data_IF_915282496752
#
_entry.id   IF_915282496752
#
_cell.length_a   1.000
_cell.length_b   1.000
_cell.length_c   1.000
_cell.angle_alpha   90.00
_cell.angle_beta   90.00
_cell.angle_gamma   90.00
#
_symmetry.space_group_name_H-M   'P 1'
#
loop_
_entity.id
_entity.type
_entity.pdbx_description
1 polymer ?
#
# COMPACT_ATOMS: atom_id res chain seq x y z
N UNK A 1 -24.83 5.13 8.83
CA UNK A 1 -23.45 5.43 8.51
C UNK A 1 -22.82 4.78 7.52
N UNK A 2 -21.92 5.15 6.47
CA UNK A 2 -21.36 4.69 4.59
C UNK A 2 -20.24 2.89 4.93
N UNK A 3 -20.45 2.47 6.46
CA UNK A 3 -19.52 1.45 6.07
C UNK A 3 -18.24 1.69 6.91
N UNK A 4 -17.21 0.79 7.03
CA UNK A 4 -16.29 0.78 7.32
C UNK A 4 -15.03 -0.10 6.51
N UNK A 5 -14.09 -0.54 6.30
CA UNK A 5 -12.95 -0.72 5.37
C UNK A 5 -11.74 -1.15 6.54
N UNK A 6 -11.60 -2.46 6.75
CA UNK A 6 -9.93 -2.63 7.15
C UNK A 6 -8.81 -3.10 6.01
N UNK A 7 -7.85 -1.98 6.74
CA UNK A 7 -6.63 -1.74 6.10
C UNK A 7 -5.04 -3.02 6.58
N UNK A 8 -4.84 -4.12 6.19
CA UNK A 8 -4.30 -4.95 6.52
C UNK A 8 -2.78 -5.34 6.11
N UNK A 9 -1.52 -5.42 6.91
CA UNK A 9 -0.21 -5.13 6.83
C UNK A 9 -0.26 -6.66 6.98
N UNK A 10 0.94 -7.52 5.60
CA UNK A 10 0.62 -8.50 5.82
C UNK A 10 2.39 -8.83 5.44
N UNK A 11 3.03 -9.85 6.28
CA UNK A 11 4.37 -10.18 5.51
C UNK A 11 4.81 -11.10 4.44
N UNK A 12 5.04 -10.96 3.53
CA UNK A 12 5.15 -11.38 2.02
C UNK A 12 5.70 -12.70 2.13
N UNK A 13 5.85 -13.21 3.30
CA UNK A 13 6.79 -14.34 2.86
C UNK A 13 6.55 -15.43 4.07
N UNK A 14 6.02 -15.15 4.83
CA UNK A 14 5.25 -16.11 6.12
C UNK A 14 3.70 -16.21 5.50
N UNK A 15 2.75 -14.80 5.08
CA UNK A 15 1.45 -14.60 5.28
C UNK A 15 0.97 -13.96 6.13
N UNK A 16 2.00 -13.44 7.98
CA UNK A 16 1.45 -13.31 9.11
C UNK A 16 1.05 -12.06 8.49
N UNK A 17 -0.42 -11.64 9.03
CA UNK A 17 -1.11 -10.42 9.47
C UNK A 17 0.01 -9.81 10.39
N UNK A 18 0.73 -8.38 10.55
CA UNK A 18 1.49 -7.63 11.46
C UNK A 18 0.41 -7.11 11.56
N UNK A 19 -0.38 -6.06 10.85
CA UNK A 19 -0.82 -4.97 10.89
C UNK A 19 -2.54 -4.43 10.72
N UNK A 20 -3.41 -4.19 11.56
CA UNK A 20 -4.45 -4.24 11.13
C UNK A 20 -4.96 -2.52 11.47
N UNK A 21 -5.68 -1.74 10.70
CA UNK A 21 -6.42 -0.62 10.66
C UNK A 21 -7.76 -0.48 10.14
N UNK A 22 -8.68 -0.34 11.01
CA UNK A 22 -10.11 -0.25 10.74
C UNK A 22 -10.28 1.50 10.56
N UNK A 23 -11.19 1.70 9.50
CA UNK A 23 -11.58 3.24 9.10
C UNK A 23 -13.25 3.31 8.81
N UNK A 24 -13.08 4.30 8.35
CA UNK A 24 -14.55 4.61 7.91
C UNK A 24 -14.51 4.64 6.65
N UNK A 25 -15.62 4.01 5.81
CA UNK A 25 -15.39 3.91 4.28
C UNK A 25 -14.74 5.37 3.12
N UNK A 26 -15.22 6.08 3.23
CA UNK A 26 -14.81 7.11 2.73
C UNK A 26 -13.32 7.77 2.91
N UNK A 27 -12.63 7.10 3.93
CA UNK A 27 -11.04 7.10 3.63
C UNK A 27 -10.44 6.81 2.46
N UNK A 28 -9.30 7.31 2.04
CA UNK A 28 -8.55 6.58 0.78
C UNK A 28 -7.08 5.74 1.56
N UNK A 29 -7.29 4.53 0.22
CA UNK A 29 -6.42 3.81 0.99
C UNK A 29 -5.06 3.99 0.87
N UNK A 30 -4.64 4.62 -0.17
CA UNK A 30 -3.19 5.28 -0.16
C UNK A 30 -2.90 6.08 1.11
N UNK A 31 -3.61 6.75 1.54
CA UNK A 31 -3.52 7.30 3.17
C UNK A 31 -3.27 6.20 4.24
N UNK A 32 -3.54 5.36 4.60
CA UNK A 32 -3.06 4.60 5.29
C UNK A 32 -1.86 3.69 5.27
N UNK A 33 -1.53 4.02 3.93
CA UNK A 33 0.33 3.05 3.64
C UNK A 33 1.27 2.82 4.89
N UNK A 34 1.72 4.07 4.87
CA UNK A 34 2.61 4.54 6.06
C UNK A 34 2.14 3.89 7.04
N UNK A 35 1.24 3.83 7.41
CA UNK A 35 0.52 3.16 8.88
C UNK A 35 0.41 1.50 9.04
N UNK A 36 0.42 0.95 7.71
CA UNK A 36 0.62 -0.48 7.78
C UNK A 36 2.02 -1.02 7.55
N UNK A 37 2.77 -0.29 6.99
CA UNK A 37 4.52 -0.99 7.01
C UNK A 37 5.01 -0.93 8.26
N UNK A 38 6.03 -1.84 8.41
CA UNK A 38 6.78 -1.95 10.05
C UNK A 38 8.07 -1.41 10.34
N UNK A 39 8.24 -0.65 9.03
CA UNK A 39 10.10 -0.27 8.45
C UNK A 39 10.85 -0.96 7.92
N UNK A 40 10.55 -1.69 8.10
CA UNK A 40 11.50 -3.08 7.59
C UNK A 40 11.55 -3.59 6.02
N UNK A 41 10.18 -3.19 5.64
CA UNK A 41 10.36 -3.77 3.75
C UNK A 41 11.07 -3.39 3.03
N UNK A 42 11.54 -4.26 1.97
CA UNK A 42 12.50 -3.60 0.81
C UNK A 42 11.71 -3.39 -0.07
N UNK A 43 10.36 -4.03 -0.09
CA UNK A 43 8.88 -4.06 -1.24
C UNK A 43 7.70 -3.84 -0.50
N UNK A 44 6.90 -2.89 -1.06
CA UNK A 44 5.70 -3.09 -0.88
C UNK A 44 4.87 -3.06 -1.64
N UNK A 45 3.73 -4.24 -1.94
CA UNK A 45 2.65 -4.81 -2.67
C UNK A 45 1.33 -4.11 -2.28
N UNK A 46 0.42 -3.64 -3.44
CA UNK A 46 -0.55 -3.39 -3.14
C UNK A 46 -1.47 -3.63 -4.56
N UNK A 47 -2.81 -3.09 -4.17
CA UNK A 47 -4.19 -2.62 -5.42
C UNK A 47 -3.69 -1.65 -6.04
N UNK A 48 -4.60 -0.97 -6.89
CA UNK A 48 -4.72 0.21 -7.42
C UNK A 48 -5.07 1.15 -6.90
N UNK A 49 -5.99 1.19 -5.32
CA UNK A 49 -6.04 1.69 -4.34
C UNK A 49 -4.99 2.51 -3.57
N UNK A 50 -3.47 1.97 -3.49
CA UNK A 50 -3.01 2.48 -3.14
C UNK A 50 -1.57 3.09 -4.04
N UNK A 51 -2.54 3.69 -5.17
CA UNK A 51 -1.31 3.93 -6.57
C UNK A 51 -0.84 5.43 -5.79
N UNK A 52 0.63 5.57 -6.42
CA UNK A 52 1.00 6.98 -5.61
C UNK A 52 1.49 7.03 -3.86
N UNK A 53 1.30 5.89 -3.13
CA UNK A 53 2.14 6.11 -2.20
C UNK A 53 2.99 6.57 -1.73
N UNK A 54 3.98 6.55 -2.50
CA UNK A 54 5.23 6.43 -2.22
C UNK A 54 5.68 7.87 -2.75
N UNK A 55 4.87 8.72 -3.50
CA UNK A 55 4.56 10.17 -3.68
C UNK A 55 4.10 11.11 -2.32
N UNK A 56 3.44 10.17 -1.48
CA UNK A 56 3.04 11.09 -0.48
C UNK A 56 4.15 11.67 0.37
N UNK A 57 3.44 12.20 1.70
CA UNK A 57 4.31 12.93 2.41
C UNK A 57 4.44 12.07 3.42
N UNK A 58 4.01 11.58 3.84
CA UNK A 58 4.14 10.48 5.14
C UNK A 58 4.59 9.21 4.75
N UNK A 59 5.04 8.98 3.40
CA UNK A 59 5.65 8.10 2.73
C UNK A 59 6.91 7.18 3.41
N UNK A 60 7.07 6.48 3.49
CA UNK A 60 8.37 5.40 4.15
C UNK A 60 9.27 5.13 2.75
N UNK A 61 10.23 5.52 2.42
CA UNK A 61 10.76 5.57 0.86
C UNK A 61 11.99 4.92 1.59
N UNK A 62 12.49 4.48 3.11
CA UNK A 62 13.44 4.17 2.41
C UNK A 62 13.60 3.10 4.44
N UNK A 63 13.71 2.39 4.43
CA UNK A 63 13.28 1.38 5.36
C UNK A 63 14.34 1.51 6.72
N UNK A 64 14.56 1.06 7.91
CA UNK A 64 15.55 1.20 9.23
C UNK A 64 16.76 0.73 9.13
N UNK A 65 17.16 -0.49 7.75
CA UNK A 65 18.69 -0.74 7.80
C UNK A 65 18.83 0.19 6.21
N UNK A 66 18.55 1.38 5.63
CA UNK A 66 18.78 2.54 4.90
C UNK A 66 18.62 1.96 3.55
N UNK A 67 17.59 0.91 3.55
CA UNK A 67 17.53 0.34 1.73
C UNK A 67 16.29 1.03 1.18
N UNK A 68 15.86 1.45 -0.18
CA UNK A 68 15.15 2.17 -0.55
C UNK A 68 13.92 1.40 -0.48
N UNK A 69 12.89 1.53 -0.55
CA UNK A 69 11.92 0.62 -0.76
C UNK A 69 10.67 0.36 -1.88
N UNK A 70 11.05 -0.43 -3.20
CA UNK A 70 9.98 -0.79 -3.90
C UNK A 70 8.54 -0.77 -4.14
N UNK A 71 7.90 0.21 -4.07
CA UNK A 71 6.46 0.33 -3.92
C UNK A 71 5.99 -0.50 -5.68
N UNK A 72 5.12 -1.43 -5.38
CA UNK A 72 5.02 -2.48 -6.30
C UNK A 72 3.50 -2.52 -7.02
N UNK A 73 2.95 -1.14 -7.05
CA UNK A 73 1.52 -1.06 -7.09
C UNK A 73 0.97 -1.26 -7.84
N UNK A 74 -0.35 -2.24 -8.41
CA UNK A 74 -0.71 -2.09 -9.15
C UNK A 74 -1.49 -1.05 -9.73
N UNK A 75 -1.62 -1.21 -11.43
CA UNK A 75 -2.24 0.02 -11.99
C UNK A 75 -3.61 0.09 -12.18
N UNK A 76 -4.35 1.25 -12.13
CA UNK A 76 -5.86 1.07 -12.66
C UNK A 76 -6.07 0.07 -13.86
N UNK A 77 -7.24 -0.76 -14.08
CA UNK A 77 -7.40 -1.29 -15.62
C UNK A 77 -7.99 -0.03 -16.69
N UNK A 78 -7.89 1.18 -16.72
CA UNK A 78 -8.30 2.29 -17.16
C UNK A 78 -7.25 2.94 -17.58
N UNK A 79 -5.85 2.65 -16.76
CA UNK A 79 -3.99 2.92 -17.04
C UNK A 79 -4.07 2.04 -17.81
N UNK A 80 -4.34 1.00 -18.08
CA UNK A 80 -3.60 -0.32 -19.31
C UNK A 80 -4.16 0.32 -20.56
N UNK A 81 -2.71 0.10 -20.95
CA UNK A 81 -2.86 0.64 -22.47
C UNK A 81 -3.13 -0.71 -23.34
N UNK A 82 -4.66 -0.43 -23.79
CA UNK A 82 -5.09 -1.70 -24.79
C UNK A 82 -4.31 -2.05 -25.75
N UNK A 83 -3.25 -2.82 -25.91
CA UNK A 83 -2.44 -3.36 -26.71
C UNK A 83 -3.38 -3.68 -27.89
N UNK A 84 -3.10 -2.74 -29.46
CA UNK A 84 -3.64 -3.05 -30.69
C UNK A 84 -3.35 -4.29 -31.28
N UNK A 85 -4.02 -5.15 -31.10
CA UNK A 85 -4.00 -6.46 -31.56
C UNK A 85 -3.49 -6.65 -33.66
#
# INVERSE_FOLDING_TARGET
HFGYKAHIGVDKDSGLVHTLKVTAANVHDVTMTSKLLTGEETAVYGDSGYLGAEKREDAIITNHSGKHIRYKINRRPSQMKKGSA
#
